data_IF_983275724305
#
_entry.id   IF_983275724305
#
_cell.length_a   1.000
_cell.length_b   1.000
_cell.length_c   1.000
_cell.angle_alpha   90.00
_cell.angle_beta   90.00
_cell.angle_gamma   90.00
#
_symmetry.space_group_name_H-M   'P 1'
#
loop_
_entity.id
_entity.type
_entity.pdbx_description
1 polymer ?
#
# COMPACT_ATOMS: atom_id res chain seq x y z
N UNK A 1 18.53 -20.49 -30.31
CA UNK A 1 17.87 -19.81 -29.01
C UNK A 1 18.14 -19.08 -28.17
N UNK A 2 17.59 -18.20 -27.97
CA UNK A 2 18.45 -17.43 -26.82
C UNK A 2 17.62 -17.18 -25.48
N UNK A 3 18.23 -17.26 -24.47
CA UNK A 3 17.32 -17.14 -23.40
C UNK A 3 17.13 -15.57 -22.55
N UNK A 4 16.80 -15.17 -22.13
CA UNK A 4 16.37 -14.01 -21.43
C UNK A 4 16.31 -14.60 -20.34
N UNK A 5 16.99 -13.93 -19.23
CA UNK A 5 16.96 -13.93 -18.30
C UNK A 5 16.25 -12.93 -17.32
N UNK A 6 16.30 -11.48 -17.91
CA UNK A 6 15.62 -10.46 -17.23
C UNK A 6 14.35 -10.19 -17.25
N UNK A 7 13.63 -11.40 -17.40
CA UNK A 7 11.98 -11.33 -16.89
C UNK A 7 11.61 -10.90 -15.95
N UNK A 8 10.55 -10.74 -15.83
CA UNK A 8 9.96 -10.70 -14.14
C UNK A 8 9.02 -12.06 -14.67
N UNK A 9 8.52 -12.25 -12.99
CA UNK A 9 7.67 -13.26 -13.26
C UNK A 9 6.03 -13.12 -14.46
N UNK A 10 5.73 -14.50 -14.99
CA UNK A 10 5.06 -14.37 -16.14
C UNK A 10 5.51 -14.24 -16.85
N UNK A 11 7.50 -14.07 -17.35
CA UNK A 11 7.83 -13.54 -18.53
C UNK A 11 7.46 -12.02 -18.99
N UNK A 12 7.32 -11.30 -18.01
CA UNK A 12 6.95 -9.44 -18.23
C UNK A 12 8.42 -8.45 -18.34
N UNK A 13 7.94 -7.96 -18.96
CA UNK A 13 9.52 -7.18 -19.89
C UNK A 13 9.58 -6.03 -18.33
N UNK A 14 8.69 -5.58 -17.66
CA UNK A 14 7.78 -4.20 -16.77
C UNK A 14 7.54 -5.13 -15.54
N UNK A 15 7.78 -4.14 -14.38
CA UNK A 15 7.28 -4.42 -13.35
C UNK A 15 6.97 -2.76 -12.87
N UNK A 16 5.51 -2.73 -12.11
CA UNK A 16 5.15 -1.48 -11.42
C UNK A 16 4.61 -2.28 -10.14
N UNK A 17 5.67 -0.87 -9.42
CA UNK A 17 4.62 -1.02 -7.72
C UNK A 17 4.48 0.09 -7.07
N UNK A 18 3.38 -0.10 -6.63
CA UNK A 18 2.39 1.17 -5.62
C UNK A 18 2.46 1.22 -4.78
N UNK A 19 3.34 2.25 -4.02
CA UNK A 19 3.20 2.11 -2.29
C UNK A 19 2.81 3.66 -1.79
N UNK A 20 2.06 3.53 -0.92
CA UNK A 20 1.43 4.78 -0.21
C UNK A 20 2.11 4.59 1.38
N UNK A 21 1.55 5.66 2.18
CA UNK A 21 2.33 6.01 3.65
C UNK A 21 1.10 6.83 4.62
N UNK A 22 0.70 6.70 5.58
CA UNK A 22 0.46 7.24 6.43
C UNK A 22 -1.33 7.01 6.86
N UNK A 23 -1.73 6.31 6.20
CA UNK A 23 -2.82 5.57 6.69
C UNK A 23 -4.25 6.84 6.66
N UNK A 24 -4.25 7.67 5.58
CA UNK A 24 -5.24 8.53 5.35
C UNK A 24 -6.41 8.21 4.81
N UNK A 25 -7.15 9.27 5.39
CA UNK A 25 -8.68 8.83 4.75
C UNK A 25 -9.07 8.61 3.28
N UNK A 26 -7.63 8.99 2.63
CA UNK A 26 -7.87 9.33 1.05
C UNK A 26 -7.58 7.65 0.38
N UNK A 27 -6.39 6.66 1.43
CA UNK A 27 -6.78 5.45 0.94
C UNK A 27 -8.11 5.30 0.57
N UNK A 28 -8.77 5.49 1.00
CA UNK A 28 -10.47 4.41 0.57
C UNK A 28 -10.55 4.84 -0.57
N UNK A 29 -10.34 6.61 -1.67
CA UNK A 29 -10.59 6.25 -2.54
C UNK A 29 -9.77 6.06 -3.86
N UNK A 30 -8.34 5.62 -3.47
CA UNK A 30 -7.05 5.53 -4.68
C UNK A 30 -7.42 3.72 -4.36
N UNK A 31 -7.53 2.86 -3.55
CA UNK A 31 -8.22 1.56 -3.05
C UNK A 31 -9.38 1.22 -4.40
N UNK A 32 -10.01 2.17 -4.50
CA UNK A 32 -11.54 1.98 -5.14
C UNK A 32 -10.86 2.49 -6.32
N UNK A 33 -10.03 2.93 -6.83
CA UNK A 33 -9.54 2.90 -8.29
C UNK A 33 -8.84 1.77 -8.89
N UNK A 34 -8.28 1.37 -7.86
CA UNK A 34 -6.62 0.08 -7.37
C UNK A 34 -8.16 -0.95 -7.56
N UNK A 35 -8.69 -1.28 -7.23
CA UNK A 35 -9.89 -2.82 -7.33
C UNK A 35 -10.64 -2.31 -8.62
N UNK A 36 -11.18 -1.41 -8.99
CA UNK A 36 -11.46 -1.41 -10.62
C UNK A 36 -10.64 -1.48 -11.93
N UNK A 37 -9.04 -1.09 -11.73
CA UNK A 37 -8.32 -1.43 -12.57
C UNK A 37 -7.71 -2.68 -12.14
N UNK A 38 -7.45 -3.56 -10.95
CA UNK A 38 -6.86 -4.75 -11.08
C UNK A 38 -5.32 -4.16 -10.87
N UNK A 39 -5.09 -2.72 -10.32
CA UNK A 39 -3.53 -2.71 -9.59
C UNK A 39 -3.32 -3.11 -7.94
N UNK A 40 -2.64 -3.36 -7.99
CA UNK A 40 -2.01 -4.03 -6.43
C UNK A 40 -1.32 -2.85 -6.23
N UNK A 41 -1.00 -2.77 -4.72
CA UNK A 41 -0.57 -1.77 -3.76
C UNK A 41 0.24 -1.82 -2.50
N UNK A 42 1.37 -1.38 -1.79
CA UNK A 42 1.39 -1.52 -0.87
C UNK A 42 0.90 -0.41 0.73
N UNK A 43 0.53 -0.67 1.44
CA UNK A 43 -0.13 0.61 1.93
C UNK A 43 0.97 0.50 3.20
N UNK A 44 1.65 1.44 4.00
CA UNK A 44 2.21 1.68 5.32
C UNK A 44 1.43 2.33 6.40
N UNK A 45 1.22 2.00 7.41
CA UNK A 45 0.39 2.33 8.37
C UNK A 45 1.06 2.79 9.38
N UNK A 46 0.91 4.19 10.50
CA UNK A 46 0.82 4.46 11.02
C UNK A 46 -0.22 4.30 12.56
N UNK A 47 0.54 3.08 13.07
CA UNK A 47 -0.62 2.47 14.12
C UNK A 47 -1.19 3.50 14.76
N UNK A 48 -0.27 4.41 14.89
CA UNK A 48 -0.64 5.39 16.37
C UNK A 48 -1.26 6.68 15.82
N UNK A 49 -1.75 6.94 14.15
CA UNK A 49 -2.55 7.63 13.96
C UNK A 49 -3.98 7.57 13.74
N UNK A 50 -4.19 5.62 14.12
CA UNK A 50 -5.60 4.89 13.41
C UNK A 50 -6.85 5.41 14.15
N UNK A 51 -7.92 5.72 13.88
CA UNK A 51 -8.79 6.12 14.16
C UNK A 51 -8.75 7.89 14.95
N UNK A 52 -7.94 8.33 14.74
CA UNK A 52 -8.21 9.95 14.47
C UNK A 52 -8.68 10.86 13.66
N UNK A 53 -8.90 11.86 13.39
CA UNK A 53 -9.40 12.71 12.67
C UNK A 53 -8.68 12.54 11.18
N UNK A 54 -9.36 12.84 10.01
CA UNK A 54 -8.66 12.46 8.90
C UNK A 54 -7.58 11.08 8.53
N UNK A 55 -7.90 10.06 9.43
CA UNK A 55 -6.89 8.63 9.27
C UNK A 55 -8.10 7.70 9.17
N UNK A 56 -7.23 6.67 9.01
CA UNK A 56 -8.20 5.14 8.91
C UNK A 56 -8.61 4.99 10.05
N UNK A 57 -10.15 4.09 10.21
CA UNK A 57 -9.85 3.44 11.57
C UNK A 57 -9.75 1.75 11.97
N UNK A 58 -9.43 1.26 13.00
CA UNK A 58 -8.86 0.49 13.00
C UNK A 58 -9.57 -0.71 12.25
N UNK A 59 -11.16 -0.59 12.69
CA UNK A 59 -12.47 -1.55 12.21
C UNK A 59 -12.30 -2.06 10.83
N UNK A 60 -11.73 -0.44 9.78
CA UNK A 60 -11.82 -1.29 8.29
C UNK A 60 -10.83 -1.07 7.75
N UNK A 61 -9.48 -1.10 8.29
CA UNK A 61 -8.23 -1.97 7.99
C UNK A 61 -8.55 -3.17 7.12
N UNK A 62 -8.96 -4.18 8.01
CA UNK A 62 -9.04 -5.37 6.99
C UNK A 62 -9.44 -5.68 6.09
N UNK A 63 -10.84 -4.70 5.51
CA UNK A 63 -11.62 -5.12 4.58
C UNK A 63 -11.24 -3.75 3.71
N UNK A 64 -10.65 -2.66 3.96
CA UNK A 64 -10.51 -1.48 3.44
C UNK A 64 -8.99 -2.10 2.47
N UNK A 65 -8.05 -2.61 3.22
CA UNK A 65 -6.89 -3.17 2.43
C UNK A 65 -7.00 -4.27 2.08
N UNK A 66 -8.15 -5.23 1.61
CA UNK A 66 -8.33 -6.59 1.01
C UNK A 66 -7.63 -6.63 -0.17
N UNK A 67 -6.77 -7.86 -0.69
CA UNK A 67 -6.05 -8.09 -2.07
C UNK A 67 -4.67 -6.73 -2.50
N UNK A 68 -4.82 -5.79 -1.27
CA UNK A 68 -3.30 -5.22 -1.16
C UNK A 68 -2.33 -5.78 0.22
N UNK A 69 -0.81 -5.29 -0.20
CA UNK A 69 -0.72 -5.39 0.84
C UNK A 69 -0.35 -4.36 1.98
N UNK A 70 -0.58 -4.92 3.61
CA UNK A 70 -0.31 -3.29 4.58
C UNK A 70 1.06 -3.59 5.31
N UNK A 71 1.72 -2.48 5.38
CA UNK A 71 2.96 -2.63 6.15
C UNK A 71 3.34 -1.55 7.54
N UNK A 72 3.98 -0.95 7.96
CA UNK A 72 4.40 -0.12 8.78
C UNK A 72 5.12 1.47 8.51
N UNK A 73 4.85 2.00 9.03
CA UNK A 73 5.42 3.39 8.66
C UNK A 73 5.77 4.19 10.06
N UNK A 74 6.38 3.28 10.96
CA UNK A 74 6.52 3.58 12.66
C UNK A 74 5.05 4.11 12.99
N UNK A 75 5.12 4.45 14.21
CA UNK A 75 4.13 4.56 14.95
C UNK A 75 3.30 5.74 14.88
N UNK A 76 3.74 6.52 15.07
CA UNK A 76 3.34 8.17 14.98
C UNK A 76 4.17 9.25 14.02
N UNK A 77 4.62 7.99 12.94
CA UNK A 77 5.48 9.10 12.11
C UNK A 77 6.91 10.02 12.28
N UNK A 78 7.11 10.02 14.04
CA UNK A 78 8.34 10.48 14.11
C UNK A 78 9.98 10.67 12.93
N UNK A 79 10.51 11.61 12.93
CA UNK A 79 11.45 11.72 12.47
C UNK A 79 12.51 10.54 13.26
N UNK A 80 12.92 10.05 12.27
CA UNK A 80 13.56 8.68 13.59
C UNK A 80 15.24 8.66 13.40
N UNK A 81 15.90 10.04 12.92
CA UNK A 81 17.53 10.29 13.13
C UNK A 81 17.24 11.32 14.32
N UNK A 82 18.34 11.38 14.64
CA UNK A 82 18.80 12.23 15.75
C UNK A 82 20.32 12.66 15.40
#
# INVERSE_FOLDING_TARGET
MNINFDLFPEGRTKALTMSYDDCQIFDRRLISIFNKYGVKGTFHLNSGMLDKENFITKAEVAELYKGHEVSVHAKTHPFLDC
#
